data_IF_387429250317
#
_entry.id   IF_387429250317
#
_cell.length_a   1.000
_cell.length_b   1.000
_cell.length_c   1.000
_cell.angle_alpha   90.00
_cell.angle_beta   90.00
_cell.angle_gamma   90.00
#
_symmetry.space_group_name_H-M   'P 1'
#
loop_
_entity.id
_entity.type
_entity.pdbx_description
1 polymer ?
#
# COMPACT_ATOMS: atom_id res chain seq x y z
N UNK A 1 71.21 -56.55 -21.27
CA UNK A 1 71.76 -56.29 -20.22
C UNK A 1 70.92 -55.21 -19.61
N UNK A 2 69.79 -55.61 -19.06
CA UNK A 2 69.44 -55.09 -17.44
C UNK A 2 69.11 -54.23 -17.58
N UNK A 3 68.08 -53.23 -16.15
CA UNK A 3 67.03 -54.11 -15.69
C UNK A 3 66.40 -53.39 -15.01
N UNK A 4 65.17 -52.54 -14.81
CA UNK A 4 63.72 -52.77 -13.55
C UNK A 4 64.91 -51.21 -12.76
N UNK A 5 63.59 -50.63 -12.46
CA UNK A 5 62.58 -50.52 -11.20
C UNK A 5 61.88 -48.66 -11.61
N UNK A 6 60.62 -48.48 -11.57
CA UNK A 6 59.45 -48.47 -11.26
C UNK A 6 59.37 -47.44 -10.19
N UNK A 7 58.28 -46.45 -10.29
CA UNK A 7 57.71 -46.57 -9.23
C UNK A 7 56.50 -44.98 -9.48
N UNK A 8 54.90 -45.44 -9.09
CA UNK A 8 54.16 -44.76 -9.43
C UNK A 8 53.79 -43.29 -7.94
N UNK A 9 53.30 -42.48 -7.93
CA UNK A 9 52.93 -41.63 -7.16
C UNK A 9 52.08 -40.65 -7.42
N UNK A 10 50.74 -40.29 -7.20
CA UNK A 10 49.70 -39.29 -6.90
C UNK A 10 49.83 -38.32 -6.65
N UNK A 11 49.05 -37.32 -6.84
CA UNK A 11 48.75 -36.62 -6.70
C UNK A 11 49.18 -34.99 -7.56
N UNK A 12 48.95 -33.94 -7.83
CA UNK A 12 47.34 -33.43 -7.00
C UNK A 12 46.62 -32.19 -7.87
N UNK A 13 45.03 -32.94 -7.39
CA UNK A 13 44.18 -31.69 -7.76
C UNK A 13 44.46 -30.36 -6.96
N UNK A 14 44.95 -29.60 -7.60
CA UNK A 14 45.06 -28.05 -7.38
C UNK A 14 43.60 -27.56 -6.96
N UNK A 15 43.18 -27.71 -5.86
CA UNK A 15 42.22 -27.04 -5.07
C UNK A 15 42.61 -25.72 -5.17
N UNK A 16 42.14 -24.55 -5.99
CA UNK A 16 41.91 -23.02 -6.06
C UNK A 16 41.28 -22.38 -4.63
N UNK A 17 41.92 -22.28 -3.85
CA UNK A 17 41.13 -21.62 -2.57
C UNK A 17 41.16 -20.18 -3.21
N UNK A 18 40.12 -20.01 -3.46
CA UNK A 18 39.35 -18.48 -3.15
C UNK A 18 39.66 -17.66 -1.91
N UNK A 19 40.87 -17.53 -1.61
CA UNK A 19 40.91 -16.45 -0.09
C UNK A 19 39.83 -15.13 -0.99
N UNK A 20 39.01 -15.21 -0.22
CA UNK A 20 38.17 -14.09 -0.13
C UNK A 20 38.68 -13.05 0.91
N UNK A 21 39.14 -12.26 0.54
CA UNK A 21 39.40 -11.23 1.87
C UNK A 21 38.20 -10.48 2.17
N UNK A 22 37.41 -10.97 3.29
CA UNK A 22 36.65 -9.99 3.62
C UNK A 22 37.04 -8.90 3.80
N UNK A 23 36.87 -7.84 3.14
CA UNK A 23 37.19 -6.62 3.84
C UNK A 23 36.01 -6.57 5.48
N UNK A 24 36.36 -6.54 6.23
CA UNK A 24 35.90 -6.07 7.67
C UNK A 24 35.91 -4.59 6.85
N UNK A 25 34.83 -4.00 6.77
CA UNK A 25 34.18 -2.55 7.01
C UNK A 25 33.90 -2.82 8.30
N UNK A 26 35.00 -2.30 8.84
CA UNK A 26 34.11 -1.87 10.52
C UNK A 26 33.38 -0.54 10.17
N UNK A 27 32.15 -0.72 9.52
CA UNK A 27 31.09 0.25 9.60
C UNK A 27 30.75 0.48 11.06
N UNK A 28 31.80 1.28 12.09
CA UNK A 28 31.33 2.29 12.71
C UNK A 28 30.58 3.46 12.37
N UNK A 29 29.44 3.57 11.97
CA UNK A 29 28.07 4.60 11.30
C UNK A 29 28.75 6.25 12.29
N UNK A 30 29.91 6.49 11.19
CA UNK A 30 30.04 8.12 12.00
C UNK A 30 28.56 9.04 11.79
N UNK A 31 28.46 9.37 12.82
CA UNK A 31 27.25 10.19 12.96
C UNK A 31 27.48 11.39 12.15
N UNK A 32 26.50 11.29 10.80
CA UNK A 32 26.65 12.42 9.70
C UNK A 32 26.76 13.86 10.51
N UNK A 33 27.67 14.75 9.89
CA UNK A 33 27.81 16.34 10.79
C UNK A 33 26.75 17.11 10.14
N UNK A 34 26.74 18.14 10.97
CA UNK A 34 25.30 19.26 10.97
C UNK A 34 25.92 20.28 10.88
N UNK A 35 25.08 21.64 10.23
CA UNK A 35 25.44 22.71 10.03
C UNK A 35 26.30 23.47 11.86
N UNK A 36 27.07 24.18 12.44
CA UNK A 36 27.63 24.06 13.64
C UNK A 36 28.05 23.10 14.12
N UNK A 37 28.26 22.02 13.58
CA UNK A 37 28.93 21.17 14.60
C UNK A 37 30.73 20.91 15.09
N UNK A 38 30.92 20.61 16.40
CA UNK A 38 32.10 21.20 16.93
C UNK A 38 32.35 19.44 17.36
N UNK A 39 33.39 18.92 16.60
CA UNK A 39 33.31 17.51 16.93
C UNK A 39 35.26 17.40 17.16
N UNK A 40 35.63 16.53 18.13
CA UNK A 40 37.27 16.37 18.19
C UNK A 40 37.46 14.44 17.81
N UNK A 41 38.56 14.82 17.05
CA UNK A 41 38.96 13.68 15.80
C UNK A 41 40.50 13.29 16.30
N UNK A 42 41.25 12.41 16.15
CA UNK A 42 42.20 11.77 16.13
C UNK A 42 42.89 10.63 14.99
N UNK A 43 44.32 11.27 14.12
CA UNK A 43 44.66 10.46 13.43
C UNK A 43 45.78 10.33 13.73
N UNK A 44 45.80 8.14 14.36
CA UNK A 44 46.58 7.59 15.17
C UNK A 44 47.58 6.66 13.77
N UNK A 45 47.94 5.73 14.68
CA UNK A 45 48.71 4.87 13.91
C UNK A 45 47.72 3.27 13.28
N UNK A 46 46.82 3.25 14.06
CA UNK A 46 45.92 2.54 13.52
C UNK A 46 44.30 3.15 12.19
N UNK A 47 44.43 4.43 12.57
CA UNK A 47 44.21 5.00 11.00
C UNK A 47 44.05 4.85 9.79
N UNK A 48 42.97 4.70 9.17
CA UNK A 48 42.72 4.35 7.80
C UNK A 48 44.10 5.35 6.44
N UNK A 49 44.09 4.29 5.46
CA UNK A 49 45.20 5.41 4.69
C UNK A 49 44.35 5.65 3.70
N UNK A 50 43.66 6.78 3.49
CA UNK A 50 43.44 7.44 1.82
C UNK A 50 44.27 7.79 0.94
N UNK A 51 43.87 7.36 -0.58
CA UNK A 51 44.22 7.91 -1.53
C UNK A 51 43.75 9.48 -2.06
N UNK A 52 44.24 10.37 -2.56
CA UNK A 52 44.19 11.63 -2.96
C UNK A 52 45.39 12.33 -3.74
N UNK A 53 44.83 13.12 -4.20
CA UNK A 53 45.29 14.52 -5.15
C UNK A 53 45.51 15.57 -4.87
N UNK A 54 46.49 16.05 -5.08
CA UNK A 54 46.76 17.58 -4.94
C UNK A 54 46.21 18.25 -6.17
N UNK A 55 44.72 18.59 -5.70
CA UNK A 55 43.53 19.28 -6.70
C UNK A 55 44.15 20.78 -7.34
N UNK A 56 45.05 21.58 -6.35
CA UNK A 56 45.49 22.90 -6.56
C UNK A 56 46.37 22.51 -7.27
N UNK A 57 47.57 21.62 -7.96
CA UNK A 57 48.13 21.38 -8.47
C UNK A 57 48.37 20.55 -9.94
N UNK A 58 47.71 21.18 -11.31
CA UNK A 58 47.42 19.60 -12.68
C UNK A 58 48.73 19.28 -12.21
N UNK A 59 48.73 18.13 -12.88
CA UNK A 59 49.33 16.86 -12.75
C UNK A 59 49.83 16.59 -11.48
N UNK A 60 49.35 16.60 -10.41
CA UNK A 60 49.68 16.30 -9.46
C UNK A 60 49.65 14.80 -9.31
N UNK A 61 50.63 13.60 -8.79
CA UNK A 61 50.44 12.07 -8.60
C UNK A 61 49.43 11.98 -7.52
N UNK A 62 48.69 11.00 -7.26
CA UNK A 62 48.20 10.71 -6.41
C UNK A 62 49.10 9.84 -5.10
N UNK A 63 48.35 10.23 -4.23
CA UNK A 63 49.30 9.98 -2.40
C UNK A 63 48.46 9.45 -1.93
N UNK A 64 49.11 8.83 -0.81
CA UNK A 64 48.46 7.89 0.47
C UNK A 64 48.84 8.86 1.53
N UNK A 65 48.16 8.91 2.39
CA UNK A 65 48.21 9.43 4.15
C UNK A 65 47.18 9.03 4.52
N UNK A 66 47.28 8.44 6.02
CA UNK A 66 46.68 8.44 7.12
C UNK A 66 45.60 9.50 7.49
N UNK A 67 44.69 8.77 7.30
CA UNK A 67 43.51 10.00 8.27
C UNK A 67 42.19 9.45 9.13
N UNK A 68 41.41 9.94 8.68
CA UNK A 68 40.24 10.43 9.65
C UNK A 68 38.99 10.48 8.75
N UNK A 69 37.32 9.53 8.58
CA UNK A 69 36.31 10.28 7.63
C UNK A 69 35.45 10.35 8.40
N UNK A 70 34.66 11.62 7.92
CA UNK A 70 33.20 12.12 8.52
C UNK A 70 32.21 12.66 7.58
N UNK A 71 31.16 12.14 7.88
CA UNK A 71 29.99 12.40 6.86
C UNK A 71 29.08 13.47 6.76
N UNK A 72 28.92 14.29 6.25
CA UNK A 72 27.65 14.98 5.94
C UNK A 72 26.63 14.92 5.00
N UNK A 73 25.61 15.53 4.90
CA UNK A 73 24.67 15.56 3.97
C UNK A 73 24.66 17.22 3.21
N UNK A 74 24.56 17.53 1.84
CA UNK A 74 24.34 18.75 1.65
C UNK A 74 23.38 18.86 0.26
N UNK A 75 23.35 20.36 0.21
CA UNK A 75 22.52 20.99 -0.82
C UNK A 75 23.19 21.48 -2.04
N UNK A 76 22.85 21.44 -3.44
CA UNK A 76 23.08 21.77 -4.26
C UNK A 76 22.94 23.72 -3.98
N UNK A 77 23.87 24.69 -3.79
CA UNK A 77 24.26 25.94 -3.75
C UNK A 77 24.59 26.31 -2.41
N UNK A 78 24.65 25.04 -1.13
CA UNK A 78 25.03 25.05 -0.33
C UNK A 78 27.07 25.63 -0.34
N UNK A 79 27.06 26.54 0.69
CA UNK A 79 28.60 27.36 0.83
C UNK A 79 29.42 26.41 1.67
N UNK A 80 29.70 25.77 2.02
CA UNK A 80 30.55 25.08 3.35
C UNK A 80 31.97 25.51 3.58
N UNK A 81 31.88 25.71 4.81
CA UNK A 81 33.29 26.13 6.02
C UNK A 81 33.84 25.31 6.51
N UNK A 82 34.73 24.61 6.30
CA UNK A 82 35.30 23.93 7.41
C UNK A 82 36.40 24.67 8.24
N UNK A 83 36.73 24.01 9.19
CA UNK A 83 37.55 24.59 9.97
C UNK A 83 38.23 23.49 10.98
N UNK A 84 39.60 23.35 10.58
CA UNK A 84 40.04 22.22 11.88
C UNK A 84 41.52 22.54 12.23
N UNK A 85 41.60 22.52 13.85
CA UNK A 85 42.66 22.93 14.34
C UNK A 85 42.81 21.78 15.08
N UNK A 86 44.96 21.53 14.92
CA UNK A 86 45.31 20.56 15.43
C UNK A 86 45.05 20.66 17.27
N UNK A 87 44.57 20.15 18.20
CA UNK A 87 44.52 20.24 19.92
C UNK A 87 46.08 20.66 20.48
N UNK A 88 46.23 21.39 21.33
CA UNK A 88 47.06 21.65 22.01
C UNK A 88 48.52 20.48 22.25
N UNK A 89 49.85 20.39 22.01
CA UNK A 89 50.36 19.18 22.25
C UNK A 89 50.82 18.53 20.83
N UNK A 90 49.41 18.57 19.98
CA UNK A 90 49.36 17.72 18.49
C UNK A 90 50.26 17.92 18.08
N UNK A 91 51.25 17.36 17.31
CA UNK A 91 51.72 17.39 16.30
C UNK A 91 51.57 17.04 14.87
N UNK A 92 50.03 17.05 14.74
CA UNK A 92 49.42 16.69 13.88
C UNK A 92 49.22 17.84 12.78
N UNK A 93 49.35 17.71 11.37
CA UNK A 93 49.98 18.73 10.10
C UNK A 93 48.81 18.55 9.49
N UNK A 94 47.70 18.69 9.38
CA UNK A 94 46.03 18.38 8.71
C UNK A 94 46.40 18.55 7.30
N UNK A 95 45.61 18.02 6.74
CA UNK A 95 45.27 18.19 5.06
C UNK A 95 44.03 17.81 5.02
N UNK A 96 42.94 18.65 4.02
CA UNK A 96 41.26 18.47 3.97
C UNK A 96 41.41 17.65 2.44
N UNK A 97 40.72 16.53 2.47
CA UNK A 97 40.28 16.11 1.19
C UNK A 97 38.52 16.04 1.45
N UNK A 98 37.63 16.20 0.64
CA UNK A 98 36.52 16.21 -0.07
C UNK A 98 36.01 15.52 -0.96
N UNK A 99 35.21 14.42 -0.65
CA UNK A 99 34.50 13.59 -1.76
C UNK A 99 33.40 13.94 -2.20
N UNK A 100 32.77 14.22 -3.29
CA UNK A 100 31.16 13.96 -3.51
C UNK A 100 30.35 12.44 -3.36
N UNK A 101 29.36 12.96 -3.61
CA UNK A 101 28.30 11.51 -3.56
C UNK A 101 28.64 10.68 -4.24
N UNK A 102 29.11 10.80 -5.51
CA UNK A 102 29.85 9.86 -6.58
C UNK A 102 30.82 9.39 -6.25
N UNK A 103 31.54 9.49 -4.89
CA UNK A 103 33.04 8.93 -4.88
C UNK A 103 34.21 9.69 -5.22
N UNK A 104 33.53 10.92 -6.06
CA UNK A 104 34.97 11.63 -6.89
C UNK A 104 35.23 12.58 -5.86
N UNK A 105 37.06 12.70 -5.84
CA UNK A 105 37.31 13.69 -4.92
C UNK A 105 37.46 15.13 -5.70
N UNK A 106 37.08 15.82 -4.85
CA UNK A 106 35.98 17.80 -5.69
C UNK A 106 36.99 18.89 -5.05
N UNK A 107 37.41 18.34 -4.08
CA UNK A 107 38.48 19.52 -3.19
C UNK A 107 39.80 19.25 -2.33
N UNK A 108 41.02 19.90 -2.43
CA UNK A 108 41.51 19.70 -1.59
C UNK A 108 42.24 21.08 -0.81
N UNK A 109 42.69 20.94 0.73
CA UNK A 109 43.89 21.92 0.74
C UNK A 109 44.51 21.36 2.06
N UNK A 110 45.93 22.05 1.59
CA UNK A 110 47.01 22.32 2.99
C UNK A 110 46.58 23.09 3.81
N UNK A 111 45.82 24.02 3.44
CA UNK A 111 45.91 25.42 4.36
C UNK A 111 44.23 24.64 5.22
N UNK A 112 43.94 23.63 6.42
CA UNK A 112 42.47 23.49 6.90
C UNK A 112 41.76 23.94 7.91
N UNK A 113 42.66 25.43 8.27
CA UNK A 113 41.85 26.85 8.53
C UNK A 113 41.35 27.26 7.49
N UNK A 114 40.79 27.42 6.44
CA UNK A 114 40.36 28.30 5.55
C UNK A 114 39.80 27.08 4.26
N UNK A 115 38.81 26.01 4.50
CA UNK A 115 38.72 25.19 3.53
C UNK A 115 37.03 25.95 2.90
N UNK A 116 36.85 26.26 1.95
CA UNK A 116 35.63 26.83 1.63
C UNK A 116 34.85 25.94 0.13
N UNK A 117 33.82 25.44 0.06
CA UNK A 117 33.45 24.80 -1.32
C UNK A 117 32.17 25.27 -1.16
N UNK A 118 31.31 25.46 -2.46
CA UNK A 118 30.32 25.64 -3.21
C UNK A 118 29.37 24.12 -3.41
N UNK A 119 28.97 23.22 -3.13
CA UNK A 119 27.96 22.18 -2.80
C UNK A 119 27.51 22.51 -4.59
N UNK A 120 27.71 21.63 -5.84
CA UNK A 120 27.46 21.62 -7.35
C UNK A 120 26.25 20.84 -6.67
N UNK A 121 26.38 19.19 -6.11
CA UNK A 121 25.50 17.96 -6.53
C UNK A 121 24.78 17.64 -5.21
N UNK A 122 23.55 17.71 -4.73
CA UNK A 122 22.79 17.40 -3.55
C UNK A 122 23.39 15.70 -3.34
N UNK A 123 23.71 15.64 -2.25
CA UNK A 123 23.83 13.98 -1.29
C UNK A 123 24.47 14.57 -0.19
N UNK A 124 25.05 12.86 0.10
CA UNK A 124 25.86 12.65 1.28
C UNK A 124 27.68 12.78 0.56
N UNK A 125 28.34 13.75 1.56
CA UNK A 125 29.54 13.93 1.03
C UNK A 125 30.54 13.75 2.49
N UNK A 126 31.59 13.53 1.64
CA UNK A 126 32.97 12.57 2.78
C UNK A 126 33.82 13.24 2.77
N UNK A 127 34.26 14.10 3.87
CA UNK A 127 35.66 14.80 4.47
C UNK A 127 36.37 13.82 4.94
N UNK A 128 37.39 14.11 4.50
CA UNK A 128 38.83 13.53 5.32
C UNK A 128 39.81 14.15 5.12
N UNK A 129 40.22 14.15 6.74
CA UNK A 129 41.70 15.02 7.25
C UNK A 129 42.46 13.87 7.83
N UNK A 130 43.51 14.43 7.05
CA UNK A 130 44.88 13.60 6.65
C UNK A 130 46.22 14.45 7.24
N UNK A 131 46.92 13.07 7.62
CA UNK A 131 48.08 13.07 8.28
C UNK A 131 49.18 13.67 7.26
N UNK A 132 49.35 15.01 7.10
CA UNK A 132 50.50 15.10 6.12
C UNK A 132 52.06 14.20 6.64
N UNK A 133 52.46 13.91 6.23
CA UNK A 133 54.09 13.62 6.72
C UNK A 133 54.09 12.79 7.92
N UNK A 134 53.01 11.84 7.57
CA UNK A 134 52.48 10.93 8.72
C UNK A 134 52.64 11.68 9.93
N UNK A 135 52.30 12.74 10.29
CA UNK A 135 52.16 13.41 11.62
C UNK A 135 51.40 13.16 12.36
N UNK A 136 51.13 12.36 13.28
CA UNK A 136 49.91 12.05 14.23
C UNK A 136 49.52 12.84 15.41
N UNK A 137 48.22 13.28 15.65
CA UNK A 137 47.80 13.98 16.75
C UNK A 137 46.08 14.00 16.96
N UNK A 138 45.86 14.75 17.84
CA UNK A 138 44.37 14.93 17.87
C UNK A 138 44.15 16.37 16.91
N UNK A 139 43.08 16.52 17.03
CA UNK A 139 41.90 17.58 16.30
C UNK A 139 41.10 17.93 16.38
N UNK A 140 39.76 19.39 16.27
CA UNK A 140 38.64 19.98 16.46
C UNK A 140 38.80 20.31 14.97
N UNK A 141 37.24 20.01 14.88
CA UNK A 141 36.95 20.34 13.45
C UNK A 141 35.19 21.06 13.70
N UNK A 142 35.40 22.33 12.96
CA UNK A 142 34.10 22.79 13.10
C UNK A 142 33.68 23.09 11.46
N UNK A 143 32.25 22.76 11.01
CA UNK A 143 31.45 22.83 9.68
C UNK A 143 30.36 23.56 9.80
N UNK A 144 30.26 24.62 8.77
CA UNK A 144 29.04 25.64 8.84
C UNK A 144 28.85 25.63 7.33
N UNK A 145 27.56 26.21 7.28
CA UNK A 145 27.64 26.48 5.85
C UNK A 145 27.15 25.12 5.08
N UNK A 146 25.87 24.19 5.94
CA UNK A 146 25.49 23.78 5.76
C UNK A 146 23.70 24.11 5.77
N UNK A 147 23.35 23.98 4.79
CA UNK A 147 21.65 23.87 4.77
C UNK A 147 21.63 22.86 5.53
N UNK A 148 20.33 23.50 6.86
CA UNK A 148 19.58 22.01 7.68
C UNK A 148 18.76 21.44 6.84
N UNK A 149 19.89 20.05 7.09
CA UNK A 149 19.31 19.00 6.12
C UNK A 149 18.28 18.83 6.52
N UNK A 150 17.02 19.35 5.44
CA UNK A 150 15.74 18.47 5.35
C UNK A 150 16.29 17.80 4.17
N UNK A 151 17.51 16.42 4.67
CA UNK A 151 16.76 15.36 4.41
C UNK A 151 15.39 15.14 4.40
N UNK A 152 14.42 15.89 3.20
CA UNK A 152 13.52 16.41 3.19
C UNK A 152 12.31 14.77 3.59
N UNK A 153 12.29 15.75 5.14
CA UNK A 153 11.81 14.41 5.93
C UNK A 153 10.54 13.67 5.14
N UNK A 154 10.07 12.64 4.47
CA UNK A 154 9.55 12.38 3.26
C UNK A 154 7.92 12.89 4.00
N UNK A 155 7.06 13.40 3.33
CA UNK A 155 5.79 14.29 3.61
C UNK A 155 4.91 13.34 4.63
N UNK A 156 5.38 11.72 4.45
CA UNK A 156 5.07 10.43 5.19
C UNK A 156 5.58 11.01 6.55
N UNK A 157 6.57 10.93 6.61
CA UNK A 157 7.20 10.69 8.38
C UNK A 157 6.94 12.00 8.74
N UNK A 158 7.05 13.06 8.25
CA UNK A 158 6.04 14.54 8.95
C UNK A 158 5.06 13.72 9.12
N UNK A 159 4.11 13.73 8.62
CA UNK A 159 2.85 13.44 8.26
C UNK A 159 2.47 12.63 9.91
N UNK A 160 3.49 11.31 10.01
CA UNK A 160 3.75 10.59 11.34
C UNK A 160 3.56 11.13 11.99
N UNK A 161 4.88 11.87 12.53
CA UNK A 161 5.18 12.19 13.99
C UNK A 161 4.50 13.67 13.69
N UNK A 162 4.57 14.16 13.21
CA UNK A 162 4.16 15.74 13.69
C UNK A 162 2.24 15.95 13.58
N UNK A 163 1.37 15.12 12.81
CA UNK A 163 0.34 14.74 13.05
C UNK A 163 -0.29 13.89 13.95
N UNK A 164 -0.07 12.77 13.40
CA UNK A 164 -0.39 11.73 13.95
C UNK A 164 0.12 11.33 15.44
N UNK A 165 1.31 11.86 15.12
CA UNK A 165 2.42 11.54 16.62
C UNK A 165 2.50 10.25 17.17
N UNK A 166 2.90 9.58 15.21
CA UNK A 166 3.02 8.25 15.79
C UNK A 166 4.32 8.17 15.12
N UNK A 167 5.22 6.69 15.90
CA UNK A 167 7.05 6.71 15.82
C UNK A 167 6.82 5.26 14.40
N UNK A 168 7.72 6.26 13.76
CA UNK A 168 7.72 5.14 12.17
C UNK A 168 8.82 4.42 12.82
N UNK A 169 8.59 3.10 12.31
CA UNK A 169 9.79 1.60 11.77
C UNK A 169 9.23 1.34 10.58
N UNK A 170 10.55 -0.38 10.48
CA UNK A 170 10.57 -1.17 9.35
C UNK A 170 9.18 -1.69 8.53
N UNK A 171 8.72 -1.56 7.82
CA UNK A 171 7.72 -2.28 7.19
C UNK A 171 7.79 -3.74 6.88
N UNK A 172 9.09 -4.27 6.87
CA UNK A 172 9.23 -5.59 7.16
C UNK A 172 9.19 -6.50 8.78
N UNK A 173 8.42 -5.85 9.42
CA UNK A 173 8.36 -6.21 10.61
C UNK A 173 7.28 -6.71 10.67
N UNK A 174 6.63 -8.11 11.36
CA UNK A 174 5.22 -8.53 12.10
C UNK A 174 4.76 -7.78 12.88
N UNK A 175 3.39 -7.78 12.53
CA UNK A 175 2.11 -7.16 13.83
C UNK A 175 2.62 -5.92 13.76
N UNK A 176 2.26 -5.14 12.48
CA UNK A 176 2.28 -3.56 12.07
C UNK A 176 1.66 -3.26 11.62
N UNK A 177 1.21 -2.06 12.05
CA UNK A 177 0.22 -1.53 11.40
C UNK A 177 0.65 -0.49 9.83
N UNK A 178 0.35 -0.76 8.72
CA UNK A 178 0.57 -0.09 7.39
C UNK A 178 -0.37 1.26 7.50
N UNK A 179 0.29 1.98 7.48
CA UNK A 179 -0.15 3.50 6.63
C UNK A 179 -0.02 3.95 5.15
N UNK A 180 -0.79 4.29 4.60
CA UNK A 180 -0.48 4.42 3.31
C UNK A 180 -1.13 6.30 3.70
N UNK A 181 0.53 7.23 3.10
CA UNK A 181 0.19 8.80 3.32
C UNK A 181 0.44 9.39 1.88
N UNK A 182 -0.78 10.02 0.55
CA UNK A 182 -0.35 10.00 -0.59
C UNK A 182 0.63 8.53 -1.59
N UNK A 183 1.45 8.49 -1.63
CA UNK A 183 1.89 7.57 -2.73
C UNK A 183 2.81 6.67 -1.40
N UNK A 184 3.12 7.33 -0.33
CA UNK A 184 4.25 6.73 0.14
C UNK A 184 3.43 5.99 1.26
N UNK A 185 4.34 5.10 1.79
CA UNK A 185 4.02 3.90 2.84
C UNK A 185 5.02 3.94 4.40
N UNK A 186 4.04 3.84 5.39
CA UNK A 186 4.97 3.73 6.29
C UNK A 186 4.07 2.86 7.42
N UNK A 187 5.22 2.63 8.16
CA UNK A 187 4.68 1.51 9.24
C UNK A 187 4.78 2.02 11.01
N UNK A 188 3.58 1.13 12.04
CA UNK A 188 4.38 2.18 13.05
C UNK A 188 3.54 0.58 14.14
N UNK A 189 3.54 0.55 15.51
CA UNK A 189 3.43 -0.53 16.16
C UNK A 189 2.28 0.41 17.34
N UNK A 190 2.24 1.41 17.08
CA UNK A 190 1.58 2.30 18.07
C UNK A 190 -0.06 2.36 17.79
N UNK A 191 -0.35 1.88 16.89
CA UNK A 191 -1.91 1.45 16.93
C UNK A 191 -1.96 -0.17 16.25
N UNK A 192 -3.24 -0.87 16.23
CA UNK A 192 -3.46 -1.91 15.91
C UNK A 192 -2.85 -2.54 14.59
N UNK A 193 -2.51 -3.37 14.07
CA UNK A 193 -2.09 -4.24 13.01
C UNK A 193 -3.45 -3.88 12.03
N UNK A 194 -2.74 -3.48 11.29
CA UNK A 194 -3.89 -3.36 9.45
C UNK A 194 -3.48 -2.61 8.96
N UNK A 195 -4.18 -2.11 7.73
CA UNK A 195 -3.41 -1.25 6.50
C UNK A 195 -4.66 -0.35 6.76
N UNK A 196 -3.90 1.24 6.73
CA UNK A 196 -5.12 2.26 7.15
C UNK A 196 -4.47 3.55 5.76
N UNK A 197 -5.60 4.01 5.34
CA UNK A 197 -5.54 5.34 4.54
C UNK A 197 -5.13 6.79 5.08
N UNK A 198 -4.32 7.60 4.96
CA UNK A 198 -4.27 9.15 5.50
C UNK A 198 -5.31 9.73 4.99
N UNK A 199 -6.35 10.23 5.45
CA UNK A 199 -6.89 11.46 4.91
C UNK A 199 -6.51 12.53 5.29
N UNK A 200 -6.38 13.59 4.18
CA UNK A 200 -5.60 14.80 4.51
C UNK A 200 -6.45 16.17 5.19
N UNK A 201 -7.60 15.97 4.33
CA UNK A 201 -8.86 16.71 4.40
C UNK A 201 -9.15 17.05 6.21
N UNK A 202 -9.37 15.56 6.82
CA UNK A 202 -9.71 15.04 8.03
C UNK A 202 -8.41 15.12 9.41
N UNK A 203 -7.47 15.08 8.71
CA UNK A 203 -6.12 14.75 9.55
C UNK A 203 -5.91 13.97 10.38
N UNK A 204 -6.94 12.44 9.98
CA UNK A 204 -6.94 11.62 10.15
C UNK A 204 -6.39 10.17 9.37
N UNK A 205 -6.44 9.28 10.21
CA UNK A 205 -6.24 7.62 9.60
C UNK A 205 -7.85 6.77 9.02
N UNK A 206 -7.88 6.58 8.08
CA UNK A 206 -9.20 5.30 8.20
C UNK A 206 -8.16 4.17 7.60
N UNK A 207 -9.10 2.89 8.74
CA UNK A 207 -8.47 1.64 7.99
C UNK A 207 -9.10 0.92 7.07
N UNK A 208 -8.46 0.64 6.25
CA UNK A 208 -8.85 0.17 5.21
C UNK A 208 -9.08 -1.49 5.20
N UNK A 209 -10.63 -2.01 5.62
CA UNK A 209 -10.78 -2.84 5.38
C UNK A 209 -10.22 -3.87 3.93
N UNK A 210 -9.32 -4.17 3.78
CA UNK A 210 -9.26 -5.07 2.43
C UNK A 210 -10.01 -6.35 2.58
N UNK A 211 -10.95 -6.98 3.74
CA UNK A 211 -11.67 -7.55 3.47
C UNK A 211 -13.06 -7.51 3.19
N UNK A 212 -13.30 -6.58 3.18
CA UNK A 212 -14.55 -5.69 2.75
C UNK A 212 -14.87 -5.71 1.33
N UNK A 213 -13.78 -5.11 0.68
CA UNK A 213 -13.24 -4.94 -1.05
C UNK A 213 -13.31 -5.89 -1.50
N UNK A 214 -12.10 -7.31 -0.58
CA UNK A 214 -12.67 -8.56 -1.00
C UNK A 214 -14.50 -9.45 -1.60
N UNK A 215 -14.48 -9.23 -0.24
CA UNK A 215 -16.24 -9.54 -0.19
C UNK A 215 -17.19 -8.76 -1.30
N UNK A 216 -16.67 -7.68 -1.14
CA UNK A 216 -17.29 -6.41 -2.17
C UNK A 216 -16.95 -7.27 -3.34
N UNK A 217 -15.95 -6.84 -3.88
CA UNK A 217 -15.29 -7.65 -5.64
C UNK A 217 -15.82 -8.82 -5.64
N UNK A 218 -15.59 -10.52 -4.83
CA UNK A 218 -16.20 -12.06 -5.13
C UNK A 218 -17.14 -11.44 -5.10
N UNK A 219 -18.65 -10.92 -4.14
CA UNK A 219 -19.73 -11.56 -3.79
C UNK A 219 -20.57 -10.50 -5.08
N UNK A 220 -20.18 -9.63 -5.69
CA UNK A 220 -20.32 -8.67 -6.03
C UNK A 220 -21.39 -8.21 -5.50
N UNK A 221 -21.07 -7.59 -4.07
CA UNK A 221 -22.17 -6.49 -3.36
C UNK A 221 -21.85 -5.55 -2.96
N UNK A 222 -22.73 -4.55 -2.77
CA UNK A 222 -22.44 -3.41 -2.03
C UNK A 222 -22.26 -3.58 -1.01
N UNK A 223 -21.07 -3.62 -0.17
CA UNK A 223 -20.91 -3.86 1.46
C UNK A 223 -20.85 -2.25 2.13
N UNK A 224 -21.41 -2.50 3.42
CA UNK A 224 -22.06 -0.64 3.93
C UNK A 224 -21.34 -0.84 4.82
N UNK A 225 -20.65 0.65 4.98
CA UNK A 225 -19.77 1.22 6.52
C UNK A 225 -20.39 0.99 7.57
N UNK A 226 -21.47 0.58 7.64
CA UNK A 226 -22.08 -0.13 8.91
C UNK A 226 -23.47 -0.70 8.74
N UNK A 227 -22.85 -1.86 9.56
CA UNK A 227 -24.86 -2.41 10.02
C UNK A 227 -26.05 -1.49 10.41
N UNK A 228 -27.16 -1.48 9.09
CA UNK A 228 -28.15 -0.97 9.73
C UNK A 228 -28.92 -1.37 10.62
N UNK A 229 -30.19 -0.79 11.58
CA UNK A 229 -30.93 -1.57 12.68
C UNK A 229 -31.75 -2.63 12.34
N UNK A 230 -31.79 -3.54 12.91
CA UNK A 230 -32.37 -5.23 12.34
C UNK A 230 -33.57 -4.70 11.71
N UNK A 231 -34.21 -3.92 11.27
CA UNK A 231 -35.84 -3.86 11.05
C UNK A 231 -35.37 -3.81 8.86
N UNK A 232 -34.09 -3.56 8.60
CA UNK A 232 -33.77 -3.56 7.05
C UNK A 232 -33.41 -4.48 6.58
N UNK A 233 -33.84 -4.87 5.80
CA UNK A 233 -33.08 -6.17 4.67
C UNK A 233 -32.26 -5.92 4.62
N UNK A 234 -31.02 -6.40 5.01
CA UNK A 234 -29.72 -6.95 4.74
C UNK A 234 -28.78 -8.09 4.57
N UNK A 235 -28.16 -8.14 3.77
CA UNK A 235 -27.04 -9.22 4.28
C UNK A 235 -26.38 -9.07 5.53
N UNK A 236 -25.74 -9.71 6.07
CA UNK A 236 -25.55 -10.60 7.15
C UNK A 236 -24.29 -11.01 6.59
N UNK A 237 -23.04 -10.88 6.50
CA UNK A 237 -22.28 -11.60 6.51
C UNK A 237 -20.82 -11.99 7.11
N UNK A 238 -20.86 -12.53 7.82
CA UNK A 238 -19.39 -13.32 9.01
C UNK A 238 -18.50 -13.82 8.30
N UNK A 239 -17.23 -13.40 8.31
CA UNK A 239 -16.19 -13.89 7.60
C UNK A 239 -15.21 -14.09 9.01
N UNK A 240 -14.44 -15.41 8.75
CA UNK A 240 -13.59 -15.69 10.12
C UNK A 240 -12.34 -15.24 8.69
N UNK A 241 -11.67 -14.30 10.14
CA UNK A 241 -9.93 -13.92 9.53
C UNK A 241 -9.07 -15.15 9.75
N UNK A 242 -8.32 -15.50 8.56
CA UNK A 242 -7.05 -16.37 8.95
C UNK A 242 -5.85 -15.90 9.54
N UNK A 243 -5.99 -14.61 9.50
CA UNK A 243 -5.03 -14.43 10.32
C UNK A 243 -4.43 -14.14 11.91
N UNK A 244 -6.17 -13.69 12.49
CA UNK A 244 -6.44 -13.80 13.82
C UNK A 244 -7.36 -14.71 14.45
N UNK A 245 -8.03 -15.42 13.32
CA UNK A 245 -9.28 -16.36 13.74
C UNK A 245 -10.25 -15.66 14.07
N UNK A 246 -10.44 -14.74 14.39
CA UNK A 246 -11.76 -13.84 14.84
C UNK A 246 -12.76 -13.59 13.65
N UNK A 247 -13.95 -13.56 14.17
CA UNK A 247 -15.23 -13.27 13.39
C UNK A 247 -15.88 -12.00 12.92
N UNK A 248 -15.51 -11.34 11.89
CA UNK A 248 -15.86 -10.29 11.60
C UNK A 248 -17.73 -10.35 10.52
N UNK A 249 -18.51 -9.45 10.94
CA UNK A 249 -19.45 -9.84 10.14
C UNK A 249 -19.88 -8.02 9.68
N UNK A 250 -19.76 -8.02 8.19
CA UNK A 250 -20.42 -7.08 7.15
C UNK A 250 -21.69 -7.20 6.72
N UNK A 251 -22.26 -6.02 6.70
CA UNK A 251 -23.66 -6.05 6.23
C UNK A 251 -23.50 -5.34 4.90
N UNK A 252 -24.14 -6.17 3.81
CA UNK A 252 -24.24 -5.38 2.31
C UNK A 252 -25.95 -5.42 2.28
N UNK A 253 -26.13 -4.48 0.97
CA UNK A 253 -27.25 -4.64 0.27
C UNK A 253 -27.62 -6.12 -0.66
N UNK A 254 -28.79 -6.78 -0.55
CA UNK A 254 -28.93 -7.33 -1.33
C UNK A 254 -28.58 -7.61 -2.60
N UNK A 255 -28.40 -8.58 -3.03
CA UNK A 255 -28.10 -8.92 -4.76
C UNK A 255 -29.16 -10.45 -5.09
N UNK A 256 -28.89 -10.17 -6.70
CA UNK A 256 -29.60 -10.92 -7.27
C UNK A 256 -29.10 -12.83 -6.30
N UNK A 257 -27.68 -12.53 -6.25
CA UNK A 257 -26.87 -13.40 -5.68
C UNK A 257 -27.02 -13.69 -4.31
N UNK A 258 -27.12 -12.99 -3.51
CA UNK A 258 -26.68 -13.03 -1.82
C UNK A 258 -28.12 -12.18 -1.61
N UNK A 259 -29.05 -13.03 -0.97
CA UNK A 259 -30.27 -12.73 -0.27
C UNK A 259 -30.18 -11.63 1.30
N UNK A 260 -31.29 -11.10 1.59
CA UNK A 260 -31.39 -11.06 2.99
C UNK A 260 -31.19 -12.06 4.05
N UNK A 261 -30.60 -12.04 4.92
CA UNK A 261 -29.92 -13.24 5.76
C UNK A 261 -28.64 -13.15 6.19
N UNK A 262 -28.31 -14.21 7.10
CA UNK A 262 -26.84 -14.40 7.78
C UNK A 262 -26.42 -15.62 6.96
N UNK A 263 -25.36 -14.93 6.58
CA UNK A 263 -24.31 -15.79 5.79
C UNK A 263 -22.81 -16.26 6.64
N UNK A 264 -22.12 -17.26 6.26
CA UNK A 264 -21.14 -17.23 6.85
C UNK A 264 -20.20 -17.68 5.64
N UNK A 265 -19.10 -16.34 5.14
CA UNK A 265 -18.76 -16.45 3.91
C UNK A 265 -16.76 -17.10 4.43
N UNK A 266 -16.36 -18.67 3.27
CA UNK A 266 -15.26 -19.07 3.71
C UNK A 266 -14.56 -18.61 2.74
N UNK A 267 -13.14 -17.63 2.67
CA UNK A 267 -12.21 -17.38 1.67
C UNK A 267 -11.30 -17.66 1.24
N UNK A 268 -11.36 -19.68 1.51
CA UNK A 268 -10.19 -20.46 1.41
C UNK A 268 -11.53 -21.52 0.37
N UNK A 269 -12.65 -21.26 0.39
CA UNK A 269 -13.09 -22.29 -0.38
C UNK A 269 -14.03 -21.31 -1.61
N UNK A 270 -14.03 -20.14 -1.06
CA UNK A 270 -14.51 -18.88 -2.00
C UNK A 270 -16.34 -19.36 -2.26
N UNK A 271 -17.03 -19.55 -0.64
CA UNK A 271 -17.99 -20.06 -0.57
C UNK A 271 -18.93 -19.62 0.37
N UNK A 272 -20.20 -18.96 -0.28
CA UNK A 272 -21.65 -18.08 0.70
C UNK A 272 -22.25 -19.81 1.38
N UNK A 273 -22.48 -19.96 3.08
CA UNK A 273 -23.29 -20.75 3.67
C UNK A 273 -24.16 -19.60 3.85
N UNK A 274 -25.95 -20.27 4.35
CA UNK A 274 -26.35 -19.59 5.24
C UNK A 274 -25.90 -19.99 6.40
N UNK A 275 -25.76 -18.63 7.59
CA UNK A 275 -25.74 -19.00 8.72
C UNK A 275 -26.99 -19.64 9.45
N UNK A 276 -26.59 -20.66 9.83
CA UNK A 276 -27.73 -21.32 10.70
C UNK A 276 -27.63 -20.75 11.98
N UNK A 277 -28.34 -19.87 12.18
CA UNK A 277 -29.53 -19.45 13.27
C UNK A 277 -29.73 -20.20 14.09
N UNK A 278 -28.64 -20.78 15.39
CA UNK A 278 -28.98 -21.59 16.37
C UNK A 278 -29.60 -20.29 17.20
N UNK A 279 -30.75 -20.15 17.25
CA UNK A 279 -31.85 -19.22 17.90
C UNK A 279 -31.42 -19.60 19.25
N UNK A 280 -31.36 -19.43 20.22
CA UNK A 280 -31.15 -19.47 21.69
C UNK A 280 -32.52 -19.74 21.95
N UNK A 281 -33.07 -20.57 22.51
CA UNK A 281 -34.81 -20.44 22.94
C UNK A 281 -34.71 -19.65 24.11
N UNK A 282 -34.70 -18.95 24.41
CA UNK A 282 -35.19 -17.91 25.55
C UNK A 282 -35.88 -16.32 25.46
N UNK A 283 -36.85 -16.25 24.63
CA UNK A 283 -37.37 -15.37 25.11
C UNK A 283 -38.96 -16.06 24.46
N UNK A 284 -39.31 -15.67 24.74
CA UNK A 284 -41.04 -15.91 24.12
C UNK A 284 -41.53 -14.84 23.00
N UNK A 285 -41.41 -14.55 21.98
CA UNK A 285 -42.07 -13.76 20.95
C UNK A 285 -43.28 -14.07 21.07
N UNK A 286 -44.44 -13.56 20.96
CA UNK A 286 -45.35 -13.22 21.08
C UNK A 286 -45.85 -13.92 19.42
N UNK A 287 -46.48 -14.94 19.07
CA UNK A 287 -46.90 -15.09 17.78
C UNK A 287 -47.54 -13.81 17.11
N UNK A 288 -46.77 -13.26 16.38
CA UNK A 288 -47.53 -12.07 15.08
C UNK A 288 -47.98 -13.18 14.00
N UNK A 289 -49.49 -12.67 13.88
CA UNK A 289 -50.14 -13.48 12.70
C UNK A 289 -49.67 -14.21 11.85
N UNK A 290 -50.22 -15.16 11.07
CA UNK A 290 -49.36 -15.75 9.44
C UNK A 290 -49.86 -14.93 8.51
N UNK A 291 -48.58 -13.99 8.09
CA UNK A 291 -48.34 -13.24 7.28
C UNK A 291 -48.94 -14.76 5.72
N UNK A 292 -49.23 -14.24 4.75
CA UNK A 292 -50.47 -14.73 3.28
C UNK A 292 -49.09 -15.34 3.16
N UNK A 293 -49.57 -16.31 2.43
CA UNK A 293 -48.59 -16.88 1.22
C UNK A 293 -48.06 -15.94 0.23
N UNK A 294 -46.48 -16.02 0.70
CA UNK A 294 -45.74 -15.25 -0.63
C UNK A 294 -46.07 -15.63 -2.11
N UNK A 295 -46.27 -14.83 -2.81
CA UNK A 295 -47.01 -15.00 -3.94
C UNK A 295 -45.80 -15.54 -4.93
N UNK A 296 -46.18 -17.01 -5.34
CA UNK A 296 -44.63 -17.57 -6.15
C UNK A 296 -44.72 -16.57 -7.37
N UNK A 297 -45.57 -15.82 -8.02
CA UNK A 297 -45.32 -14.85 -9.11
C UNK A 297 -44.31 -13.69 -8.47
N UNK A 298 -44.56 -13.15 -7.96
CA UNK A 298 -43.82 -12.21 -7.32
C UNK A 298 -42.44 -12.51 -7.24
N UNK A 299 -42.09 -13.77 -6.51
CA UNK A 299 -41.08 -14.65 -6.55
C UNK A 299 -39.87 -14.33 -8.04
N UNK A 300 -41.06 -15.16 -8.52
CA UNK A 300 -40.22 -15.53 -9.78
C UNK A 300 -39.88 -13.80 -10.76
N UNK A 301 -40.69 -13.17 -10.87
CA UNK A 301 -40.39 -12.09 -11.22
C UNK A 301 -38.96 -11.40 -10.75
N UNK A 302 -38.84 -11.16 -8.74
CA UNK A 302 -37.73 -10.72 -8.27
C UNK A 302 -36.31 -11.70 -8.87
N UNK A 303 -36.71 -13.61 -9.18
CA UNK A 303 -35.79 -13.80 -8.84
C UNK A 303 -35.29 -13.77 -10.69
N UNK A 304 -35.77 -14.38 -11.59
CA UNK A 304 -35.62 -14.81 -12.82
C UNK A 304 -35.29 -13.59 -13.46
N UNK A 305 -35.88 -12.43 -13.33
CA UNK A 305 -36.04 -11.31 -13.97
C UNK A 305 -35.31 -10.10 -13.27
N UNK A 306 -35.24 -10.06 -12.05
CA UNK A 306 -34.29 -9.00 -11.27
C UNK A 306 -35.37 -8.03 -11.17
N UNK A 307 -36.77 -8.19 -11.28
CA UNK A 307 -37.44 -6.84 -10.89
C UNK A 307 -37.61 -6.81 -10.23
N UNK A 308 -38.31 -5.35 -9.12
CA UNK A 308 -38.74 -4.98 -8.22
C UNK A 308 -39.81 -4.85 -8.46
N UNK A 309 -41.03 -5.93 -7.91
CA UNK A 309 -42.30 -5.62 -7.81
C UNK A 309 -43.35 -5.04 -6.95
N UNK A 310 -43.84 -3.73 -7.09
CA UNK A 310 -44.43 -3.41 -6.50
C UNK A 310 -45.70 -3.83 -5.46
N UNK A 311 -45.87 -3.20 -4.65
CA UNK A 311 -47.32 -4.31 -3.59
C UNK A 311 -48.55 -3.48 -4.68
N UNK A 312 -48.53 -2.27 -4.43
CA UNK A 312 -50.24 -1.98 -5.53
C UNK A 312 -49.49 -1.49 -7.13
N UNK A 313 -50.03 -2.23 -7.91
CA UNK A 313 -50.29 -0.90 -9.20
C UNK A 313 -50.18 0.10 -9.18
N UNK A 314 -49.68 1.34 -9.69
CA UNK A 314 -50.67 2.79 -10.14
C UNK A 314 -51.09 3.01 -11.26
N UNK A 315 -52.46 3.48 -11.20
CA UNK A 315 -52.61 3.95 -12.45
C UNK A 315 -51.83 4.55 -13.51
N UNK A 316 -50.98 5.13 -13.35
CA UNK A 316 -50.16 5.67 -14.48
C UNK A 316 -49.23 4.13 -14.70
N UNK A 317 -49.38 3.83 -15.83
CA UNK A 317 -48.29 2.53 -16.35
C UNK A 317 -47.08 3.19 -17.36
N UNK A 318 -47.09 3.98 -18.04
CA UNK A 318 -46.15 4.79 -18.55
C UNK A 318 -44.65 4.23 -18.37
N UNK A 319 -44.06 4.38 -16.92
CA UNK A 319 -42.92 4.26 -16.30
C UNK A 319 -42.83 2.78 -16.10
N UNK A 320 -43.57 1.98 -15.94
CA UNK A 320 -43.04 0.33 -15.13
C UNK A 320 -43.13 -0.82 -16.32
N UNK A 321 -43.09 -1.95 -16.00
CA UNK A 321 -42.86 -3.35 -16.07
C UNK A 321 -44.36 -4.01 -15.56
N UNK A 322 -45.12 -3.49 -16.57
CA UNK A 322 -46.35 -4.61 -16.62
C UNK A 322 -46.53 -5.78 -16.34
N UNK A 323 -46.74 -6.74 -15.81
CA UNK A 323 -46.96 -8.41 -16.13
C UNK A 323 -48.10 -8.92 -15.70
N UNK A 324 -48.59 -9.52 -16.74
CA UNK A 324 -49.86 -10.34 -16.79
C UNK A 324 -49.40 -11.82 -16.94
N UNK A 325 -49.81 -12.77 -15.51
CA UNK A 325 -49.77 -14.20 -15.80
C UNK A 325 -51.86 -14.47 -15.86
N UNK A 326 -51.59 -14.73 -16.98
CA UNK A 326 -52.33 -15.98 -17.34
C UNK A 326 -53.02 -17.15 -17.07
N UNK A 327 -53.54 -17.46 -15.80
CA UNK A 327 -53.62 -18.60 -15.24
C UNK A 327 -55.33 -19.38 -15.04
N UNK A 328 -55.31 -20.34 -15.86
CA UNK A 328 -56.61 -20.41 -16.30
C UNK A 328 -58.04 -19.40 -16.84
N UNK A 329 -58.47 -18.98 -16.23
CA UNK A 329 -59.73 -18.06 -16.49
C UNK A 329 -59.35 -16.35 -15.87
N UNK A 330 -58.15 -16.16 -15.22
CA UNK A 330 -57.71 -15.13 -14.38
C UNK A 330 -56.49 -14.95 -15.00
N UNK A 331 -56.30 -13.34 -15.15
CA UNK A 331 -55.34 -12.84 -15.52
C UNK A 331 -54.64 -12.04 -14.30
N UNK A 332 -53.56 -12.02 -13.41
CA UNK A 332 -52.69 -11.76 -12.24
C UNK A 332 -51.90 -10.75 -12.83
N UNK A 333 -51.98 -9.38 -12.43
CA UNK A 333 -50.75 -8.12 -12.89
C UNK A 333 -50.52 -7.72 -11.56
N UNK A 334 -49.21 -7.75 -12.45
CA UNK A 334 -48.24 -7.45 -11.55
C UNK A 334 -47.21 -5.91 -12.45
N UNK A 335 -47.00 -5.00 -11.50
CA UNK A 335 -45.98 -3.76 -11.54
C UNK A 335 -44.50 -3.82 -11.24
N UNK A 336 -43.87 -3.64 -11.57
CA UNK A 336 -42.37 -3.39 -11.19
C UNK A 336 -41.51 -2.07 -11.96
N UNK A 337 -40.60 -1.80 -11.18
CA UNK A 337 -39.51 -0.87 -11.70
C UNK A 337 -38.76 -1.50 -12.93
N UNK A 338 -38.81 -0.58 -13.59
CA UNK A 338 -37.51 -1.36 -15.21
C UNK A 338 -36.05 -1.64 -14.74
N UNK A 339 -35.73 -2.67 -15.72
CA UNK A 339 -34.50 -2.90 -15.01
C UNK A 339 -33.45 -2.95 -16.61
N UNK A 340 -31.73 -2.81 -16.37
CA UNK A 340 -31.40 -3.08 -17.47
C UNK A 340 -32.03 -4.29 -18.83
N UNK A 341 -32.40 -4.99 -18.15
CA UNK A 341 -32.90 -6.48 -18.92
C UNK A 341 -34.53 -6.33 -19.44
N UNK A 342 -35.17 -5.66 -18.54
CA UNK A 342 -36.77 -5.58 -18.94
C UNK A 342 -37.06 -4.16 -18.51
N UNK A 343 -37.74 -3.51 -19.71
CA UNK A 343 -37.76 -1.88 -20.31
C UNK A 343 -38.86 -1.55 -19.63
N UNK A 344 -39.50 -0.38 -19.05
CA UNK A 344 -40.95 -0.37 -18.99
C UNK A 344 -41.95 -0.50 -20.37
N UNK A 345 -43.01 -0.74 -20.02
CA UNK A 345 -43.95 -1.95 -20.73
C UNK A 345 -44.87 -2.98 -20.11
N UNK A 346 -45.63 -3.56 -21.42
CA UNK A 346 -46.65 -4.53 -20.97
C UNK A 346 -46.25 -5.81 -21.53
N UNK A 347 -46.34 -6.77 -20.64
CA UNK A 347 -45.38 -8.06 -21.06
C UNK A 347 -46.82 -9.25 -20.36
N UNK A 348 -46.70 -10.41 -21.39
CA UNK A 348 -47.46 -11.08 -20.92
C UNK A 348 -46.00 -12.61 -20.46
N UNK A 349 -46.28 -13.50 -19.23
CA UNK A 349 -45.59 -14.12 -18.77
C UNK A 349 -46.41 -15.27 -19.69
N UNK A 350 -45.17 -16.10 -20.23
CA UNK A 350 -45.34 -17.50 -20.93
C UNK A 350 -44.81 -18.42 -20.10
N UNK A 351 -45.79 -19.38 -19.84
CA UNK A 351 -45.61 -20.60 -18.62
C UNK A 351 -44.79 -21.78 -19.71
N UNK A 352 -45.29 -21.60 -20.99
CA UNK A 352 -44.31 -22.55 -21.44
C UNK A 352 -42.77 -22.40 -22.01
N UNK A 353 -42.17 -21.17 -22.23
CA UNK A 353 -41.13 -20.93 -22.75
C UNK A 353 -41.09 -20.38 -20.80
N UNK A 354 -41.29 -19.68 -20.29
CA UNK A 354 -40.77 -19.25 -19.45
C UNK A 354 -40.16 -17.59 -19.39
N UNK A 355 -40.74 -17.43 -20.24
CA UNK A 355 -40.10 -15.83 -21.08
C UNK A 355 -41.33 -14.74 -20.77
N UNK A 356 -40.74 -13.31 -20.45
CA UNK A 356 -41.68 -12.34 -20.90
C UNK A 356 -41.78 -11.79 -21.88
N UNK A 357 -42.93 -11.89 -22.72
CA UNK A 357 -43.19 -11.64 -24.12
C UNK A 357 -43.98 -10.05 -23.99
N UNK A 358 -43.64 -9.40 -24.93
CA UNK A 358 -43.72 -8.25 -25.03
C UNK A 358 -45.81 -8.16 -25.30
N UNK A 359 -46.20 -7.16 -24.80
CA UNK A 359 -47.90 -7.76 -25.20
C UNK A 359 -48.22 -7.04 -25.97
N UNK A 360 -48.85 -7.80 -27.10
CA UNK A 360 -48.83 -6.89 -28.19
C UNK A 360 -50.58 -6.41 -27.92
N UNK A 361 -50.34 -4.80 -27.91
CA UNK A 361 -51.22 -3.75 -27.61
C UNK A 361 -52.68 -4.29 -28.50
N UNK A 362 -53.50 -4.39 -28.50
CA UNK A 362 -54.39 -4.73 -29.38
C UNK A 362 -54.72 -3.61 -30.17
N UNK A 363 -54.56 -3.29 -31.58
CA UNK A 363 -53.89 -2.51 -32.56
C UNK A 363 -55.52 -2.44 -32.39
N UNK A 364 -56.10 -1.25 -32.05
CA UNK A 364 -57.26 -0.54 -32.89
C UNK A 364 -57.53 -0.20 -34.17
N UNK A 365 -58.13 -1.53 -34.57
CA UNK A 365 -58.52 -1.22 -36.11
C UNK A 365 -59.21 0.04 -36.01
N UNK A 366 -58.45 1.01 -37.22
CA UNK A 366 -59.32 2.13 -37.12
C UNK A 366 -60.72 1.76 -38.59
N UNK A 367 -60.27 0.80 -39.71
CA UNK A 367 -61.00 0.45 -40.35
C UNK A 367 -60.96 -0.97 -40.77
N UNK A 368 -61.96 -1.80 -40.89
CA UNK A 368 -61.96 -2.97 -41.98
C UNK A 368 -62.75 -3.17 -43.17
N UNK A 369 -62.11 -3.39 -44.03
CA UNK A 369 -62.19 -3.38 -45.47
C UNK A 369 -61.87 -4.68 -46.50
N UNK A 370 -62.94 -5.49 -46.03
CA UNK A 370 -63.23 -6.83 -46.54
C UNK A 370 -61.92 -7.81 -45.65
N UNK A 371 -61.79 -7.83 -44.24
CA UNK A 371 -61.16 -8.49 -43.53
C UNK A 371 -59.76 -7.89 -43.56
N UNK A 372 -59.25 -6.82 -43.95
CA UNK A 372 -57.98 -6.59 -43.45
C UNK A 372 -58.11 -5.41 -42.88
N UNK A 373 -57.48 -5.19 -41.95
CA UNK A 373 -57.56 -4.06 -40.70
C UNK A 373 -56.19 -3.26 -41.01
N UNK A 374 -56.83 -2.00 -41.47
CA UNK A 374 -56.12 -0.88 -42.08
C UNK A 374 -55.50 0.09 -40.29
N UNK A 375 -54.69 0.46 -39.69
CA UNK A 375 -53.99 0.85 -38.76
C UNK A 375 -53.44 2.33 -39.31
N UNK A 376 -54.10 3.51 -38.90
CA UNK A 376 -54.02 4.64 -38.83
C UNK A 376 -52.31 5.09 -38.56
#
# INVERSE_FOLDING_TARGET
MMNRVGSRWFAAVSAIALLTVGVITDLASSVPLKDGDKINGLVGRTSPGFQFRNTARPGAPTQTARGQEHTFAAQRGDVIEVSIMPEDGSALRPALVLFDPTGRQVAYSENPNFFKYQVVRPGAYRLVVLARNNSLGRYSLEIDGLSSSTTAIAPADQIMQNTLKLRVIGCGVPNVARIKIGTEERCTRDIEPGVYTYEEASKSIKLVDTRRDLLASRLQLNVLDRCPSPATSVAQITLTDPQDGKDYTYCATPSRYVQAGAYRYNPTTDTLTPAVVTQNPTTPVTPTTPTAPLDARRQLLQTEYGLTVLENCPAARTSFVVVNFPEGNQIYQYCANPNRLVRAGEYNYNKQTGTLDVATKPVNCTVTIGGICLVK
#
